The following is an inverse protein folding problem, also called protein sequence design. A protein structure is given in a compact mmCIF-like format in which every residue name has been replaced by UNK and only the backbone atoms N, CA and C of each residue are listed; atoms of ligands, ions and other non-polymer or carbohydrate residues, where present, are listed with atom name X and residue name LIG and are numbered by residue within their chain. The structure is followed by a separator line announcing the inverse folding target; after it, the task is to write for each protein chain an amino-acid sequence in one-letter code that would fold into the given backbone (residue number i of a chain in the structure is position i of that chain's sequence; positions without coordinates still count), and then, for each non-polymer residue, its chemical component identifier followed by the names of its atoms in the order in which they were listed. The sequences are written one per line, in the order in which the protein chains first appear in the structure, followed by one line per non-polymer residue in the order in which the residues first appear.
data_IF_755396481685
#
_entry.id   IF_755396481685
#
_cell.length_a   1.000
_cell.length_b   1.000
_cell.length_c   1.000
_cell.angle_alpha   90.00
_cell.angle_beta   90.00
_cell.angle_gamma   90.00
#
_symmetry.space_group_name_H-M   'P 1'
#
loop_
_entity.id
_entity.type
_entity.pdbx_description
1 polymer ?
#
# COMPACT_ATOMS: atom_id res chain seq x y z
N UNK A 1 63.61 -56.30 -22.81
CA UNK A 1 63.03 -56.85 -24.34
C UNK A 1 61.38 -56.88 -23.98
N UNK A 2 60.56 -57.15 -24.78
CA UNK A 2 59.82 -57.52 -24.69
C UNK A 2 58.35 -57.75 -23.57
N UNK A 3 57.67 -56.87 -23.66
CA UNK A 3 56.16 -57.51 -24.70
C UNK A 3 55.38 -58.90 -24.05
N UNK A 4 54.32 -58.93 -23.21
CA UNK A 4 53.01 -59.21 -23.38
C UNK A 4 51.56 -59.48 -23.04
N UNK A 5 50.58 -58.85 -22.84
CA UNK A 5 49.09 -59.22 -22.48
C UNK A 5 48.50 -59.75 -21.31
N UNK A 6 47.96 -59.20 -20.82
CA UNK A 6 46.17 -59.57 -20.53
C UNK A 6 45.51 -60.37 -20.02
N UNK A 7 44.88 -60.17 -18.55
CA UNK A 7 43.44 -60.78 -18.04
C UNK A 7 42.70 -60.17 -17.98
N UNK A 8 41.69 -59.28 -17.89
CA UNK A 8 40.30 -59.28 -17.22
C UNK A 8 40.27 -60.30 -15.99
N UNK A 9 39.34 -59.19 -15.46
CA UNK A 9 38.25 -59.52 -14.11
C UNK A 9 37.72 -58.34 -13.47
N UNK A 10 36.52 -58.44 -13.26
CA UNK A 10 35.95 -57.55 -12.56
C UNK A 10 35.58 -56.53 -11.60
N UNK A 11 35.40 -55.31 -11.89
CA UNK A 11 34.90 -54.20 -11.25
C UNK A 11 33.52 -53.97 -10.45
N UNK A 12 33.17 -54.09 -9.79
CA UNK A 12 31.39 -54.08 -8.90
C UNK A 12 31.52 -52.05 -8.80
N UNK A 13 30.60 -51.16 -9.62
CA UNK A 13 30.81 -50.10 -9.76
C UNK A 13 29.62 -50.17 -8.89
N UNK A 14 30.05 -49.21 -7.20
CA UNK A 14 29.15 -48.84 -6.67
C UNK A 14 28.19 -47.54 -6.89
N UNK A 15 27.48 -47.21 -7.54
CA UNK A 15 26.81 -45.61 -7.82
C UNK A 15 25.92 -45.39 -6.31
N UNK A 16 27.07 -44.34 -5.47
CA UNK A 16 25.75 -43.85 -4.52
C UNK A 16 24.88 -42.73 -5.15
N UNK A 17 23.49 -42.88 -4.85
CA UNK A 17 22.78 -42.31 -5.65
C UNK A 17 22.62 -40.95 -4.84
N UNK A 18 22.92 -39.85 -4.89
CA UNK A 18 22.77 -38.22 -4.06
C UNK A 18 21.02 -38.27 -4.58
N UNK A 19 20.24 -38.23 -3.85
CA UNK A 19 19.04 -38.19 -3.81
C UNK A 19 18.94 -36.70 -3.15
N UNK A 20 19.18 -35.66 -4.49
CA UNK A 20 18.39 -34.97 -4.92
C UNK A 20 17.04 -34.34 -4.20
N UNK A 21 16.55 -34.74 -3.16
CA UNK A 21 14.89 -34.25 -3.07
C UNK A 21 14.73 -32.83 -3.59
N UNK A 22 13.66 -32.27 -3.89
CA UNK A 22 12.98 -31.05 -4.07
C UNK A 22 13.07 -29.93 -3.04
N UNK A 23 13.46 -29.27 -2.67
CA UNK A 23 13.17 -27.74 -1.92
C UNK A 23 12.33 -27.71 -2.76
N UNK A 24 11.21 -27.98 -2.13
CA UNK A 24 9.85 -27.35 -1.69
C UNK A 24 9.96 -25.74 -1.18
N UNK A 25 10.61 -24.78 -2.02
CA UNK A 25 10.61 -23.23 -1.33
C UNK A 25 9.08 -22.92 -1.24
N UNK A 26 8.02 -23.45 -0.07
CA UNK A 26 6.99 -22.77 0.30
C UNK A 26 7.12 -21.36 -0.05
N UNK A 27 6.05 -21.16 -0.90
CA UNK A 27 6.24 -19.51 -1.48
C UNK A 27 5.95 -19.10 -0.15
N UNK A 28 6.56 -18.63 0.63
CA UNK A 28 6.25 -17.50 1.85
C UNK A 28 4.70 -16.47 1.80
N UNK A 29 4.14 -16.77 2.09
CA UNK A 29 3.20 -15.94 2.48
C UNK A 29 3.68 -14.53 1.79
N UNK A 30 3.16 -14.24 0.42
CA UNK A 30 4.10 -12.41 0.21
C UNK A 30 2.94 -11.88 0.96
N UNK A 31 3.05 -11.21 1.93
CA UNK A 31 2.51 -9.93 2.03
C UNK A 31 3.57 -8.85 1.75
N UNK A 32 2.62 -7.57 1.29
CA UNK A 32 3.22 -6.82 0.60
C UNK A 32 3.67 -5.73 1.84
N UNK A 33 3.33 -6.16 3.39
CA UNK A 33 3.53 -5.16 4.14
C UNK A 33 4.22 -6.29 5.05
N UNK A 34 5.07 -5.84 6.00
CA UNK A 34 5.34 -6.34 8.06
C UNK A 34 4.73 -6.22 8.58
N UNK A 35 4.53 -7.40 9.63
CA UNK A 35 3.95 -7.31 10.98
C UNK A 35 4.37 -6.20 11.44
N UNK A 36 3.65 -4.88 11.89
CA UNK A 36 4.04 -4.09 12.97
C UNK A 36 4.84 -3.41 11.87
N UNK A 37 4.78 -3.17 10.65
CA UNK A 37 5.28 -2.28 9.69
C UNK A 37 4.79 -0.93 9.87
N UNK A 38 6.02 0.32 10.48
CA UNK A 38 5.77 2.27 10.73
C UNK A 38 6.55 2.38 9.49
N UNK A 39 6.10 3.27 8.89
CA UNK A 39 6.67 4.00 8.04
C UNK A 39 6.36 5.70 8.14
N UNK A 40 7.47 6.50 8.32
CA UNK A 40 7.43 7.59 8.66
C UNK A 40 7.69 8.28 7.67
N UNK A 41 6.85 9.43 7.40
CA UNK A 41 7.20 10.47 6.13
C UNK A 41 7.25 12.00 6.38
N UNK A 42 7.90 12.53 5.98
CA UNK A 42 8.51 14.24 5.72
C UNK A 42 7.32 15.06 4.94
N UNK A 43 6.55 15.67 5.53
CA UNK A 43 6.00 16.64 5.17
C UNK A 43 6.62 17.95 4.66
N UNK A 44 6.70 18.26 3.24
CA UNK A 44 7.24 19.13 2.68
C UNK A 44 6.12 20.02 1.96
N UNK A 45 6.79 21.32 2.00
CA UNK A 45 6.16 22.22 0.89
C UNK A 45 6.70 22.19 -0.29
N UNK A 46 6.41 23.16 -0.97
CA UNK A 46 6.71 23.09 -2.57
C UNK A 46 8.35 23.83 -2.25
N UNK A 47 8.65 24.39 -1.42
CA UNK A 47 9.88 25.22 -1.57
C UNK A 47 11.43 24.27 -0.42
N UNK A 48 10.43 22.77 -0.08
CA UNK A 48 11.00 21.74 0.24
C UNK A 48 11.55 21.88 1.88
N UNK A 49 10.53 23.09 2.50
CA UNK A 49 10.53 23.17 3.99
C UNK A 49 9.62 22.14 4.41
N UNK A 50 10.05 21.64 5.30
CA UNK A 50 9.09 20.46 6.79
C UNK A 50 8.63 21.45 7.34
N UNK A 51 6.82 20.64 7.23
CA UNK A 51 5.40 21.11 7.65
C UNK A 51 5.43 20.20 8.84
N UNK A 52 5.86 19.09 8.86
CA UNK A 52 5.56 18.17 9.66
C UNK A 52 5.95 16.81 9.17
N UNK A 53 4.76 15.77 9.98
CA UNK A 53 5.25 14.47 9.66
C UNK A 53 3.93 13.52 9.62
N UNK A 54 4.17 12.60 8.76
CA UNK A 54 2.88 11.40 8.74
C UNK A 54 3.95 10.47 8.96
N UNK A 55 2.76 9.11 9.53
CA UNK A 55 3.18 8.40 10.13
C UNK A 55 2.20 7.26 9.41
N UNK A 56 2.25 6.09 9.07
CA UNK A 56 1.37 4.90 8.72
C UNK A 56 2.08 3.49 9.60
N UNK A 57 0.98 2.97 9.96
CA UNK A 57 1.37 1.93 10.42
C UNK A 57 0.48 0.47 10.38
N UNK A 58 0.67 -0.49 10.37
CA UNK A 58 -0.04 -1.62 10.24
C UNK A 58 0.12 -2.72 11.11
N UNK A 59 -0.67 -3.46 11.51
CA UNK A 59 -0.70 -4.38 12.45
C UNK A 59 -1.74 -5.57 12.24
N UNK A 60 -1.38 -6.81 12.24
CA UNK A 60 -2.55 -8.16 12.50
C UNK A 60 -3.62 -8.15 13.89
N UNK A 61 -4.40 -8.23 13.39
CA UNK A 61 -5.56 -9.33 14.77
C UNK A 61 -6.23 -10.33 14.54
N UNK A 62 -5.92 -11.50 14.45
CA UNK A 62 -6.89 -12.61 13.85
C UNK A 62 -6.66 -12.65 12.09
N UNK A 63 -7.62 -12.36 11.87
CA UNK A 63 -8.22 -12.76 10.05
C UNK A 63 -8.37 -11.16 9.76
N UNK A 64 -8.11 -9.78 10.78
CA UNK A 64 -8.24 -8.66 10.02
C UNK A 64 -6.79 -8.17 10.23
N UNK A 65 -6.43 -7.34 9.40
CA UNK A 65 -5.71 -6.02 8.97
C UNK A 65 -5.88 -4.64 9.92
N UNK A 66 -5.56 -4.22 10.82
CA UNK A 66 -5.57 -2.51 10.82
C UNK A 66 -4.58 -1.78 10.29
N UNK A 67 -4.64 -0.71 9.91
CA UNK A 67 -4.16 0.30 9.60
C UNK A 67 -4.35 1.67 10.34
N UNK A 68 -3.43 2.32 10.90
CA UNK A 68 -3.56 3.62 11.21
C UNK A 68 -2.29 4.79 10.78
N UNK A 69 -3.29 6.15 10.22
CA UNK A 69 -2.48 6.98 9.62
C UNK A 69 -2.35 8.00 10.24
N UNK A 70 -1.52 8.65 11.32
CA UNK A 70 -1.37 10.03 11.98
C UNK A 70 -0.59 10.79 10.75
N UNK A 71 -1.33 12.04 10.50
CA UNK A 71 -0.94 13.29 9.69
C UNK A 71 0.05 14.70 10.81
N UNK A 72 0.75 15.13 11.15
CA UNK A 72 0.82 16.46 11.79
C UNK A 72 1.39 17.49 11.05
N UNK A 73 1.28 18.30 10.77
CA UNK A 73 1.75 19.66 9.76
C UNK A 73 1.60 20.97 10.50
N UNK A 74 2.24 21.80 10.09
CA UNK A 74 2.07 23.71 10.57
C UNK A 74 2.47 24.24 9.39
N UNK A 75 1.68 25.34 9.33
CA UNK A 75 1.84 26.00 8.27
C UNK A 75 1.60 27.53 9.40
N UNK A 76 2.23 28.53 9.03
CA UNK A 76 2.26 29.72 9.89
C UNK A 76 0.91 30.06 10.72
N UNK A 77 -0.09 29.90 9.94
CA UNK A 77 -1.61 29.87 10.20
C UNK A 77 -2.22 29.54 10.80
N UNK A 78 -2.07 27.61 10.20
CA UNK A 78 -2.89 26.97 10.93
C UNK A 78 -2.10 25.31 11.01
N UNK A 79 -2.38 25.11 12.23
CA UNK A 79 -2.43 23.48 12.37
C UNK A 79 -2.97 22.43 11.33
N UNK A 80 -2.36 21.24 10.91
CA UNK A 80 -3.54 19.93 10.15
C UNK A 80 -3.16 19.23 11.08
N UNK A 81 -4.08 18.39 11.34
CA UNK A 81 -3.89 17.23 12.14
C UNK A 81 -4.69 16.08 11.29
N UNK A 82 -4.54 15.50 10.90
CA UNK A 82 -5.17 13.98 10.58
C UNK A 82 -4.94 12.80 11.08
N UNK A 83 -5.87 11.89 11.52
CA UNK A 83 -5.67 10.81 12.33
C UNK A 83 -6.76 9.55 11.63
N UNK A 84 -6.19 8.89 11.12
CA UNK A 84 -6.88 8.01 9.88
C UNK A 84 -6.97 5.92 10.31
N UNK A 85 -8.16 6.01 10.45
CA UNK A 85 -8.16 4.36 11.19
C UNK A 85 -8.63 3.66 9.97
N UNK A 86 -8.32 2.29 9.43
CA UNK A 86 -8.91 1.29 8.81
C UNK A 86 -8.69 0.19 9.56
N UNK A 87 -9.97 -0.71 9.30
CA UNK A 87 -9.97 -2.23 9.64
C UNK A 87 -10.29 -3.04 8.05
N UNK A 88 -9.57 -4.29 7.58
CA UNK A 88 -9.98 -4.46 6.57
C UNK A 88 -9.39 -5.93 6.36
N UNK A 89 -10.31 -7.25 6.13
CA UNK A 89 -9.79 -8.64 5.79
C UNK A 89 -8.40 -9.06 5.60
N UNK A 90 -7.63 -9.45 6.06
CA UNK A 90 -6.42 -10.36 6.05
C UNK A 90 -5.96 -10.79 4.57
N UNK A 91 -7.35 -11.43 4.28
CA UNK A 91 -6.93 -12.42 2.57
C UNK A 91 -7.14 -11.02 1.06
N UNK A 92 -8.10 -10.30 1.35
CA UNK A 92 -8.71 -9.86 -0.08
C UNK A 92 -8.01 -8.08 0.42
N UNK A 93 -8.19 -7.95 1.51
CA UNK A 93 -7.92 -6.19 1.81
C UNK A 93 -9.82 -5.98 1.30
N UNK A 94 -10.54 -6.44 1.57
CA UNK A 94 -11.88 -6.23 1.68
C UNK A 94 -12.29 -5.12 3.06
N UNK A 95 -12.60 -3.68 3.19
CA UNK A 95 -12.50 -2.77 4.02
C UNK A 95 -14.01 -3.74 5.10
N UNK A 96 -13.46 -3.35 6.22
CA UNK A 96 -14.62 -3.73 7.38
C UNK A 96 -15.16 -1.80 8.25
N UNK A 97 -13.69 -1.43 8.34
CA UNK A 97 -14.68 -0.32 8.86
C UNK A 97 -13.28 0.82 8.49
N UNK A 98 -13.45 1.99 8.16
CA UNK A 98 -13.17 3.20 8.22
C UNK A 98 -13.15 4.43 9.35
N UNK A 99 -12.52 5.14 9.88
CA UNK A 99 -12.14 6.07 10.36
C UNK A 99 -11.50 7.23 10.32
N UNK A 100 -11.97 8.44 10.13
CA UNK A 100 -11.21 9.74 9.74
C UNK A 100 -11.50 10.63 10.59
N UNK A 101 -10.77 11.47 11.06
CA UNK A 101 -10.49 12.84 11.67
C UNK A 101 -9.94 13.77 11.32
N UNK A 102 -10.25 14.80 11.00
CA UNK A 102 -9.38 16.05 10.51
C UNK A 102 -9.79 17.49 10.75
N UNK A 103 -8.45 18.02 11.24
CA UNK A 103 -8.23 19.75 11.90
C UNK A 103 -7.92 20.24 11.08
N UNK A 104 -8.01 20.83 10.31
CA UNK A 104 -7.96 21.77 9.04
C UNK A 104 -8.06 23.17 9.59
N UNK A 105 -6.64 24.04 10.52
CA UNK A 105 -7.27 25.11 10.55
C UNK A 105 -8.54 25.16 11.51
N UNK A 106 -8.87 26.19 11.13
CA UNK A 106 -10.50 26.11 12.36
C UNK A 106 -11.43 24.84 11.15
N UNK A 107 -11.39 24.33 10.56
CA UNK A 107 -11.89 23.53 10.17
C UNK A 107 -12.08 22.06 10.75
N UNK A 108 -12.95 21.62 11.03
CA UNK A 108 -12.91 20.04 12.13
C UNK A 108 -14.02 19.49 11.39
N UNK A 109 -13.28 17.65 10.77
CA UNK A 109 -14.35 17.24 10.28
C UNK A 109 -13.76 15.62 11.04
N UNK A 110 -15.22 14.44 11.25
CA UNK A 110 -15.10 12.89 11.64
C UNK A 110 -15.95 12.49 10.65
N UNK A 111 -15.28 11.43 9.83
CA UNK A 111 -16.33 10.99 9.04
C UNK A 111 -16.26 8.93 9.38
N UNK A 112 -17.06 8.29 9.65
CA UNK A 112 -16.78 6.86 9.90
C UNK A 112 -17.59 6.24 8.48
N UNK A 113 -16.95 5.08 8.06
CA UNK A 113 -17.71 3.84 7.34
C UNK A 113 -17.69 2.82 8.08
N UNK A 114 -18.78 1.68 8.32
CA UNK A 114 -18.81 0.35 8.32
C UNK A 114 -19.18 -0.47 7.39
N UNK A 115 -18.85 -1.37 6.79
CA UNK A 115 -19.03 -2.19 5.57
C UNK A 115 -19.35 -3.43 5.88
N UNK A 116 -20.35 -3.92 5.44
CA UNK A 116 -21.02 -4.89 5.41
C UNK A 116 -21.18 -5.84 3.96
N UNK A 117 -20.07 -6.37 4.04
CA UNK A 117 -19.77 -7.11 2.62
C UNK A 117 -20.73 -8.10 2.07
N UNK A 118 -21.28 -9.26 2.74
CA UNK A 118 -22.12 -9.54 2.41
C UNK A 118 -23.40 -9.18 1.90
N UNK A 119 -23.96 -8.09 2.80
CA UNK A 119 -25.36 -7.52 2.42
C UNK A 119 -24.82 -6.28 1.25
N UNK A 120 -23.47 -6.57 1.11
CA UNK A 120 -23.33 -5.51 0.01
C UNK A 120 -23.72 -3.82 -0.05
N UNK A 121 -23.48 -3.56 1.62
CA UNK A 121 -24.23 -2.17 2.16
C UNK A 121 -22.78 -1.58 2.95
N UNK A 122 -22.63 -0.49 3.05
CA UNK A 122 -22.46 0.29 4.00
C UNK A 122 -22.77 1.36 4.58
N UNK A 123 -22.75 1.90 5.75
CA UNK A 123 -22.94 2.92 6.48
C UNK A 123 -22.23 4.08 7.23
N UNK A 124 -22.22 5.16 6.70
CA UNK A 124 -21.67 6.35 6.96
C UNK A 124 -21.86 6.95 8.14
N UNK A 125 -21.11 7.47 9.07
CA UNK A 125 -21.48 8.65 9.56
C UNK A 125 -20.82 9.73 9.69
N UNK A 126 -21.37 10.88 9.47
CA UNK A 126 -20.15 12.35 9.30
C UNK A 126 -21.62 13.29 9.69
N UNK A 127 -20.80 14.21 10.20
CA UNK A 127 -21.78 15.38 11.52
C UNK A 127 -22.87 14.79 12.47
N UNK A 128 -22.82 13.60 12.28
CA UNK A 128 -24.42 13.27 13.35
C UNK A 128 -25.33 12.38 12.42
N UNK A 129 -24.94 12.87 11.31
CA UNK A 129 -26.13 12.13 9.81
C UNK A 129 -25.37 11.01 9.92
N UNK A 130 -26.56 9.86 9.69
CA UNK A 130 -26.28 8.64 9.04
C UNK A 130 -26.88 8.76 7.70
N UNK A 131 -25.89 7.66 7.35
CA UNK A 131 -26.47 7.28 5.75
C UNK A 131 -25.92 5.88 5.35
N UNK A 132 -27.03 5.26 4.07
CA UNK A 132 -26.48 4.08 3.82
C UNK A 132 -26.07 4.28 2.18
N UNK A 133 -25.06 3.15 1.93
CA UNK A 133 -24.83 3.06 -0.11
C UNK A 133 -25.04 1.10 -0.26
N UNK A 134 -25.18 1.25 -1.49
CA UNK A 134 -25.06 -0.11 -2.05
C UNK A 134 -23.31 -0.02 -2.39
N UNK A 135 -22.54 -1.16 -2.30
CA UNK A 135 -21.27 -1.16 -2.16
C UNK A 135 -20.86 -2.48 -3.06
N UNK A 136 -19.80 -3.02 -4.12
CA UNK A 136 -19.71 -3.82 -4.57
C UNK A 136 -19.22 -4.67 -3.87
N UNK A 137 -19.26 -5.97 -4.40
CA UNK A 137 -18.08 -7.06 -4.07
C UNK A 137 -16.56 -6.56 -3.58
N UNK A 138 -16.28 -6.90 -2.29
CA UNK A 138 -14.81 -6.52 -1.74
C UNK A 138 -15.16 -4.63 -1.91
N UNK A 139 -15.59 -4.00 -1.21
CA UNK A 139 -15.49 -2.85 -1.40
C UNK A 139 -13.94 -2.05 -0.02
N UNK A 140 -12.96 -1.26 -1.07
CA UNK A 140 -12.10 -1.12 -0.47
C UNK A 140 -12.53 0.27 0.47
N UNK A 141 -11.96 1.14 1.29
CA UNK A 141 -11.92 2.33 1.83
C UNK A 141 -10.37 2.78 1.04
N UNK A 142 -10.34 4.25 1.18
CA UNK A 142 -9.26 4.73 0.50
C UNK A 142 -7.60 4.58 0.72
N UNK A 143 -7.53 4.15 2.78
CA UNK A 143 -6.65 3.88 3.03
C UNK A 143 -6.12 2.25 2.91
N UNK A 144 -7.40 1.49 2.84
CA UNK A 144 -7.19 0.04 2.25
C UNK A 144 -6.96 -0.39 1.12
N UNK A 145 -7.16 0.41 0.37
CA UNK A 145 -7.05 0.85 -1.53
C UNK A 145 -5.35 0.84 -1.64
N UNK A 146 -5.13 1.56 -0.85
CA UNK A 146 -3.22 1.65 -1.27
C UNK A 146 -2.58 0.88 -0.99
N UNK A 147 -2.98 -0.23 0.14
CA UNK A 147 -2.47 -1.28 0.34
C UNK A 147 -2.42 -2.53 -0.37
N UNK A 148 -3.67 -2.50 -1.25
CA UNK A 148 -4.55 -3.85 -1.94
C UNK A 148 -3.90 -3.33 -3.24
N UNK A 149 -3.43 -1.76 -3.29
CA UNK A 149 -2.35 -1.79 -5.08
C UNK A 149 -0.85 -1.80 -4.57
N UNK A 150 -1.10 -1.71 -3.17
CA UNK A 150 0.60 -2.12 -2.87
C UNK A 150 0.25 -3.69 -3.37
N UNK A 151 -0.30 -4.91 -2.51
CA UNK A 151 -0.59 -6.15 -2.75
C UNK A 151 -0.45 -6.88 -4.73
N UNK A 152 -1.20 -5.86 -5.46
CA UNK A 152 -1.34 -6.31 -6.63
C UNK A 152 0.04 -6.43 -7.50
N UNK A 153 1.03 -4.85 -7.19
CA UNK A 153 1.85 -4.67 -7.73
C UNK A 153 3.39 -5.68 -7.56
N UNK A 154 2.83 -6.12 -5.98
CA UNK A 154 3.89 -6.80 -5.53
C UNK A 154 3.69 -8.34 -6.33
N UNK A 155 2.71 -8.75 -6.55
CA UNK A 155 2.05 -10.00 -7.36
C UNK A 155 2.44 -9.97 -8.45
N UNK A 156 3.39 -9.05 -8.79
CA UNK A 156 3.35 -8.70 -10.18
C UNK A 156 2.26 -8.38 -10.96
N UNK A 157 1.31 -8.29 -10.70
CA UNK A 157 -0.02 -7.87 -11.67
C UNK A 157 0.20 -6.17 -12.02
N UNK A 158 -0.74 -5.77 -12.73
CA UNK A 158 -0.85 -4.11 -13.02
C UNK A 158 -1.87 -3.76 -12.35
N UNK A 159 -1.50 -2.73 -11.35
CA UNK A 159 -2.45 -1.92 -11.27
C UNK A 159 -3.58 -1.75 -11.70
N UNK A 160 -4.79 -2.63 -11.90
CA UNK A 160 -6.00 -2.57 -12.00
C UNK A 160 -6.64 -1.52 -11.61
N UNK A 161 -7.44 -0.25 -12.85
CA UNK A 161 -8.20 0.86 -12.04
C UNK A 161 -9.18 -0.01 -11.10
N UNK A 162 -9.74 0.45 -10.03
CA UNK A 162 -10.46 0.07 -9.24
C UNK A 162 -11.91 1.48 -8.96
N UNK A 163 -11.99 0.79 -7.61
CA UNK A 163 -12.72 1.52 -6.91
C UNK A 163 -12.59 1.85 -4.98
N UNK A 164 -12.78 2.56 -5.35
CA UNK A 164 -12.87 2.92 -3.25
C UNK A 164 -14.37 3.47 -3.07
N UNK A 165 -14.66 3.18 -1.87
CA UNK A 165 -16.12 3.64 -1.47
C UNK A 165 -15.69 4.93 -0.10
N UNK A 166 -15.92 5.92 -0.65
CA UNK A 166 -16.29 7.10 0.43
C UNK A 166 -16.98 7.83 1.11
N UNK A 167 -18.04 7.05 1.26
CA UNK A 167 -19.36 7.24 1.37
C UNK A 167 -20.19 7.56 -0.23
N UNK A 168 -19.66 7.03 -0.99
CA UNK A 168 -20.35 6.76 -2.47
C UNK A 168 -18.80 5.88 -2.80
N UNK A 169 -19.38 5.12 -4.18
CA UNK A 169 -18.25 4.90 -5.43
C UNK A 169 -17.64 5.75 -5.98
N UNK A 170 -16.25 5.45 -5.87
CA UNK A 170 -15.57 6.84 -6.46
C UNK A 170 -14.59 5.55 -7.34
N UNK A 171 -14.79 5.71 -8.56
CA UNK A 171 -13.54 5.03 -9.62
C UNK A 171 -12.12 5.73 -9.60
N UNK A 172 -11.49 4.80 -9.36
CA UNK A 172 -10.40 5.47 -9.43
C UNK A 172 -9.33 4.48 -10.16
N UNK A 173 -8.37 5.47 -11.44
CA UNK A 173 -7.83 4.78 -11.68
C UNK A 173 -6.17 4.77 -11.75
N UNK A 174 -5.33 4.05 -12.11
CA UNK A 174 -3.98 3.95 -11.67
C UNK A 174 -3.10 3.90 -12.90
N UNK A 175 -2.30 4.85 -13.41
CA UNK A 175 -1.60 4.63 -14.39
C UNK A 175 0.21 4.92 -14.20
N UNK A 176 0.76 3.70 -14.46
CA UNK A 176 1.79 3.90 -14.47
C UNK A 176 2.70 5.05 -15.72
N UNK A 177 3.36 5.59 -14.91
CA UNK A 177 4.01 7.05 -15.66
C UNK A 177 5.41 6.93 -16.25
N UNK A 178 6.28 5.89 -14.85
CA UNK A 178 7.85 5.49 -15.24
C UNK A 178 8.29 4.73 -13.92
N UNK A 179 9.49 4.60 -14.73
CA UNK A 179 10.78 4.39 -13.10
C UNK A 179 11.53 5.56 -12.89
N UNK A 180 11.94 5.50 -11.81
CA UNK A 180 13.03 6.76 -11.64
C UNK A 180 13.61 6.27 -10.31
N UNK A 181 15.23 6.94 -9.72
CA UNK A 181 15.61 7.09 -8.43
C UNK A 181 15.59 8.31 -7.61
N UNK A 182 14.99 8.14 -6.49
CA UNK A 182 14.30 8.59 -5.93
C UNK A 182 15.95 9.16 -4.48
N UNK A 183 16.27 10.20 -4.27
CA UNK A 183 16.87 10.73 -3.21
C UNK A 183 16.27 10.55 -2.23
N UNK A 184 16.26 9.77 -1.23
CA UNK A 184 15.42 10.04 0.60
C UNK A 184 15.96 9.49 1.31
N UNK A 185 16.41 10.09 2.41
CA UNK A 185 17.20 10.36 3.29
C UNK A 185 18.62 10.09 3.28
N UNK A 186 19.36 10.70 2.17
CA UNK A 186 20.64 10.52 1.49
C UNK A 186 20.95 8.86 1.03
N UNK A 187 19.66 8.44 0.55
CA UNK A 187 19.87 6.58 0.23
C UNK A 187 19.10 6.75 -0.90
N UNK A 188 19.55 6.29 -2.48
CA UNK A 188 19.27 6.32 -3.39
C UNK A 188 18.22 5.17 -3.30
N UNK A 189 17.20 5.33 -3.80
CA UNK A 189 15.79 4.02 -3.67
C UNK A 189 14.80 3.87 -5.32
N UNK A 190 14.87 3.13 -5.99
CA UNK A 190 14.39 2.62 -7.27
C UNK A 190 13.28 2.80 -6.59
N UNK A 191 12.06 3.45 -7.89
CA UNK A 191 10.96 3.11 -7.57
C UNK A 191 10.08 3.49 -9.10
N UNK A 192 8.85 3.01 -9.19
CA UNK A 192 8.09 3.09 -10.24
C UNK A 192 7.06 4.13 -9.70
N UNK A 193 6.53 5.41 -10.63
CA UNK A 193 5.65 6.59 -10.37
C UNK A 193 4.24 5.88 -11.08
N UNK A 194 3.53 6.34 -10.63
CA UNK A 194 2.01 6.43 -10.71
C UNK A 194 1.38 7.55 -10.96
N UNK A 195 0.19 7.31 -11.21
CA UNK A 195 -0.53 8.84 -11.24
C UNK A 195 -1.69 8.01 -10.75
N UNK A 196 -2.31 8.80 -9.97
CA UNK A 196 -3.94 8.00 -9.45
C UNK A 196 -4.67 9.37 -9.86
N UNK A 197 -5.88 9.19 -10.52
CA UNK A 197 -6.44 9.70 -10.55
C UNK A 197 -8.56 9.49 -9.75
N UNK A 198 -9.34 10.07 -8.97
CA UNK A 198 -10.05 9.84 -8.41
C UNK A 198 -11.19 10.94 -8.73
N UNK A 199 -12.48 10.25 -9.44
CA UNK A 199 -13.18 11.41 -10.06
C UNK A 199 -14.64 11.09 -9.76
N UNK A 200 -15.40 12.53 -9.28
CA UNK A 200 -16.82 12.10 -8.76
C UNK A 200 -17.18 13.21 -9.76
N UNK A 201 -18.88 12.90 -10.15
CA UNK A 201 -19.38 13.87 -11.26
C UNK A 201 -19.57 15.38 -11.22
N UNK A 202 -18.90 15.88 -10.32
CA UNK A 202 -18.15 17.32 -10.45
C UNK A 202 -16.89 17.54 -10.17
N UNK A 203 -15.93 16.66 -10.67
CA UNK A 203 -14.46 16.95 -10.25
C UNK A 203 -13.73 15.80 -10.48
N UNK A 204 -12.66 15.81 -10.70
CA UNK A 204 -11.38 14.99 -10.99
C UNK A 204 -10.74 15.56 -10.13
N UNK A 205 -10.07 14.48 -9.70
CA UNK A 205 -8.52 15.11 -8.68
C UNK A 205 -7.38 14.11 -9.12
N UNK A 206 -6.41 14.38 -8.99
CA UNK A 206 -4.90 13.61 -9.34
C UNK A 206 -4.08 13.81 -8.14
N UNK A 207 -3.11 12.37 -7.44
CA UNK A 207 -1.71 12.73 -6.74
C UNK A 207 -0.98 11.44 -7.63
N UNK A 208 -0.20 11.91 -7.53
CA UNK A 208 1.11 10.78 -7.75
C UNK A 208 1.91 10.18 -6.68
N UNK A 209 1.69 8.60 -6.50
CA UNK A 209 2.44 7.83 -5.47
C UNK A 209 3.88 7.31 -6.54
N UNK A 210 4.82 7.00 -5.89
CA UNK A 210 5.86 6.08 -5.61
C UNK A 210 6.23 4.61 -4.84
N UNK A 211 6.14 3.83 -5.84
CA UNK A 211 6.28 3.06 -5.04
C UNK A 211 7.90 2.26 -5.19
N UNK A 212 8.18 1.47 -3.85
CA UNK A 212 9.50 0.86 -4.40
C UNK A 212 9.23 -0.41 -5.32
N UNK A 213 10.45 -0.32 -6.43
CA UNK A 213 10.98 -1.43 -6.82
C UNK A 213 11.45 -2.61 -6.25
N UNK A 214 11.72 -3.05 -4.83
CA UNK A 214 11.69 -4.02 -4.42
C UNK A 214 10.04 -4.99 -4.02
N UNK A 215 10.57 -6.21 -3.18
CA UNK A 215 8.98 -7.14 -3.06
C UNK A 215 8.21 -6.42 -2.25
N UNK A 216 8.85 -5.51 -1.25
CA UNK A 216 8.01 -4.69 -0.34
C UNK A 216 7.09 -3.50 -0.94
N UNK A 217 7.38 -3.18 -2.23
CA UNK A 217 6.83 -2.28 -2.95
C UNK A 217 6.59 -1.03 -2.08
N UNK A 218 6.90 -0.87 -1.11
CA UNK A 218 6.80 0.47 -0.31
C UNK A 218 6.40 1.97 -0.99
N UNK A 219 5.36 2.61 -0.71
CA UNK A 219 5.17 3.64 -1.15
C UNK A 219 6.32 4.81 -0.21
N UNK A 220 6.99 5.20 -1.06
CA UNK A 220 8.06 6.03 -0.82
C UNK A 220 8.04 7.72 -0.96
N UNK A 221 7.01 8.08 -1.80
CA UNK A 221 6.59 9.01 -1.72
C UNK A 221 5.15 9.38 -2.11
N UNK A 222 4.28 10.23 -1.78
CA UNK A 222 3.48 11.15 -2.31
C UNK A 222 3.50 12.55 -2.52
N UNK A 223 2.39 12.94 -3.96
CA UNK A 223 2.69 14.25 -4.22
C UNK A 223 1.35 14.32 -4.37
N UNK A 224 0.67 15.57 -3.74
CA UNK A 224 -0.78 15.85 -3.34
C UNK A 224 -1.04 17.26 -4.15
N UNK A 225 -1.39 17.44 -5.15
CA UNK A 225 -2.04 18.63 -5.88
C UNK A 225 -3.23 19.37 -4.32
N UNK A 226 -3.38 20.53 -3.80
CA UNK A 226 -4.08 21.17 -2.69
C UNK A 226 -4.86 22.63 -4.55
N UNK A 227 -5.63 22.92 -3.56
CA UNK A 227 -6.04 24.37 -3.53
C UNK A 227 -5.16 25.32 -3.66
N UNK A 228 -4.51 25.11 -2.70
CA UNK A 228 -3.14 26.31 -2.26
C UNK A 228 -1.86 25.72 -2.48
N UNK A 229 -1.43 24.62 -3.02
CA UNK A 229 0.09 23.99 -3.23
C UNK A 229 -0.05 22.77 -3.50
N UNK A 230 1.08 22.21 -3.76
CA UNK A 230 1.88 20.88 -4.38
C UNK A 230 2.48 20.29 -2.78
N UNK A 231 1.96 19.29 -1.86
CA UNK A 231 2.28 18.97 -1.06
C UNK A 231 3.06 17.30 -1.22
N UNK A 232 4.09 17.39 -0.74
CA UNK A 232 5.05 15.76 -0.95
C UNK A 232 5.32 15.27 0.51
N UNK A 233 4.93 14.20 0.93
CA UNK A 233 5.07 13.48 1.61
C UNK A 233 6.45 12.21 1.34
N UNK A 234 7.78 12.70 1.58
CA UNK A 234 8.65 11.60 1.43
C UNK A 234 9.28 10.68 2.73
N UNK A 235 9.38 9.18 2.18
CA UNK A 235 9.87 8.63 3.45
C UNK A 235 11.29 8.80 3.83
N UNK A 236 11.02 8.33 5.34
CA UNK A 236 12.87 8.54 5.89
C UNK A 236 13.62 7.42 5.52
#
# INVERSE_FOLDING_TARGET
MRFLKRHRGFLLGGVLGVLLGPLWVTAADFRPFQEGERLTYRLLWPSRVVLGEAVFQVSTRGKELNFQVTVEGRLPQYRISHSISAIATLEDLCSLQFHQKSEEGPRRSEDSLQFDQAAHQARRIRGGQTTSATIPECARDPLTLIYYVRSQLAAGKPPESGATHWGRNIAVRLERIGSETLQLGGTRRPAEKFQVSYSTPTSERKFAVWFSTDAARTPLRFTVPTTLAEFTAELE
#
